data_IF_957054849074
#
_entry.id   IF_957054849074
#
_cell.length_a   1.000
_cell.length_b   1.000
_cell.length_c   1.000
_cell.angle_alpha   90.00
_cell.angle_beta   90.00
_cell.angle_gamma   90.00
#
_symmetry.space_group_name_H-M   'P 1'
#
loop_
_entity.id
_entity.type
_entity.pdbx_description
1 polymer ?
#
# COMPACT_ATOMS: atom_id res chain seq x y z
N UNK A 1 23.32 -44.47 31.55
CA UNK A 1 21.81 -44.91 31.33
C UNK A 1 21.20 -43.47 31.96
N UNK A 2 21.25 -42.50 31.57
CA UNK A 2 19.95 -40.93 32.06
C UNK A 2 18.96 -40.85 31.76
N UNK A 3 17.87 -40.73 32.54
CA UNK A 3 16.68 -40.84 32.10
C UNK A 3 16.24 -39.78 31.74
N UNK A 4 15.09 -40.17 30.64
CA UNK A 4 15.07 -38.93 29.41
C UNK A 4 13.89 -38.25 30.36
N UNK A 5 13.50 -36.65 30.21
CA UNK A 5 12.83 -36.45 30.70
C UNK A 5 11.31 -36.21 30.07
N UNK A 6 10.35 -36.25 30.68
CA UNK A 6 9.00 -36.62 30.34
C UNK A 6 8.31 -34.91 29.92
N UNK A 7 7.90 -34.98 28.21
CA UNK A 7 7.13 -33.88 27.75
C UNK A 7 5.95 -33.35 28.72
N UNK A 8 6.28 -31.54 28.57
CA UNK A 8 4.98 -30.99 29.63
C UNK A 8 4.05 -31.32 28.56
N UNK A 9 2.73 -31.12 29.75
CA UNK A 9 1.19 -31.46 29.03
C UNK A 9 0.49 -30.09 28.28
N UNK A 10 -0.38 -30.27 27.41
CA UNK A 10 -1.16 -29.42 26.95
C UNK A 10 -1.70 -28.19 27.70
N UNK A 11 -1.96 -27.22 26.87
CA UNK A 11 -2.66 -26.50 28.13
C UNK A 11 -4.26 -26.21 27.28
N UNK A 12 -5.26 -26.14 28.25
CA UNK A 12 -6.29 -26.62 27.85
C UNK A 12 -7.48 -25.28 26.93
N UNK A 13 -8.00 -26.00 26.18
CA UNK A 13 -8.83 -24.70 24.86
C UNK A 13 -10.05 -24.17 25.50
N UNK A 14 -9.76 -22.86 25.16
CA UNK A 14 -10.41 -21.83 25.34
C UNK A 14 -11.57 -21.76 24.33
N UNK A 15 -12.75 -22.18 25.23
CA UNK A 15 -13.88 -22.02 24.48
C UNK A 15 -14.77 -20.36 24.30
N UNK A 16 -14.45 -19.79 23.42
CA UNK A 16 -15.32 -18.48 23.14
C UNK A 16 -16.74 -18.11 22.74
N UNK A 17 -17.42 -17.93 23.92
CA UNK A 17 -18.64 -17.72 23.11
C UNK A 17 -18.77 -16.70 22.56
N UNK A 18 -19.65 -16.57 21.63
CA UNK A 18 -20.19 -15.42 20.80
C UNK A 18 -21.26 -14.96 21.19
N UNK A 19 -21.58 -13.36 21.29
CA UNK A 19 -22.82 -13.08 21.80
C UNK A 19 -23.69 -12.74 20.85
N UNK A 20 -24.33 -12.18 20.68
CA UNK A 20 -25.53 -12.34 19.22
C UNK A 20 -25.61 -10.72 19.23
N UNK A 21 -25.27 -10.20 17.83
CA UNK A 21 -25.60 -8.91 17.25
C UNK A 21 -26.79 -8.22 17.22
N UNK A 22 -27.74 -7.65 17.99
CA UNK A 22 -28.37 -6.96 17.52
C UNK A 22 -29.06 -6.33 16.75
N UNK A 23 -29.64 -6.52 15.47
CA UNK A 23 -29.83 -6.08 14.01
C UNK A 23 -31.03 -4.81 14.60
N UNK A 24 -31.25 -3.19 14.61
CA UNK A 24 -31.83 -2.37 14.58
C UNK A 24 -32.31 -2.03 13.34
N UNK A 25 -33.66 -1.87 13.18
CA UNK A 25 -33.89 -1.87 11.98
C UNK A 25 -34.19 0.37 11.89
N UNK A 26 -34.65 0.82 11.30
CA UNK A 26 -34.94 2.78 10.86
C UNK A 26 -35.77 2.74 9.66
N UNK A 27 -36.76 3.09 10.33
CA UNK A 27 -37.73 3.29 8.79
C UNK A 27 -38.39 5.02 8.81
N UNK A 28 -38.42 5.52 8.88
CA UNK A 28 -39.73 6.05 7.93
C UNK A 28 -39.18 7.92 7.35
N UNK A 29 -39.97 7.90 6.04
CA UNK A 29 -39.71 8.94 5.29
C UNK A 29 -40.34 10.39 5.71
N UNK A 30 -40.32 11.77 5.28
CA UNK A 30 -41.00 12.63 4.64
C UNK A 30 -40.63 13.56 3.28
N UNK A 31 -41.57 13.85 2.38
CA UNK A 31 -41.42 14.69 1.71
C UNK A 31 -42.24 16.29 2.29
N UNK A 32 -41.87 17.33 1.64
CA UNK A 32 -42.92 18.20 1.61
C UNK A 32 -42.33 19.28 0.49
N UNK A 33 -43.06 19.93 -0.46
CA UNK A 33 -43.74 20.69 -1.37
C UNK A 33 -43.50 22.02 -1.50
N UNK A 34 -43.37 22.63 -2.10
CA UNK A 34 -43.31 23.98 -2.54
C UNK A 34 -43.32 25.60 -2.14
N UNK A 35 -43.07 26.48 -3.04
CA UNK A 35 -42.76 27.92 -2.50
C UNK A 35 -42.57 28.74 -3.89
N UNK A 36 -43.23 29.30 -4.62
CA UNK A 36 -42.45 30.71 -5.28
C UNK A 36 -43.02 31.28 -4.91
N UNK A 37 -42.28 32.76 -5.01
CA UNK A 37 -42.56 33.99 -5.92
C UNK A 37 -41.39 34.83 -6.23
N UNK A 38 -41.24 35.32 -7.75
CA UNK A 38 -40.73 36.30 -8.29
C UNK A 38 -40.49 38.01 -7.86
N UNK A 39 -39.12 38.37 -7.81
CA UNK A 39 -39.28 40.11 -7.83
C UNK A 39 -37.89 40.17 -8.64
N UNK A 40 -38.58 41.26 -9.70
CA UNK A 40 -37.10 41.65 -10.77
C UNK A 40 -36.08 42.49 -9.80
N UNK A 41 -34.61 42.49 -10.41
CA UNK A 41 -34.02 43.37 -10.15
C UNK A 41 -33.87 44.45 -11.27
N UNK A 42 -33.69 45.75 -10.92
CA UNK A 42 -33.74 46.92 -11.36
C UNK A 42 -32.07 47.30 -12.04
N UNK A 43 -31.95 47.52 -13.56
CA UNK A 43 -30.81 47.62 -13.94
C UNK A 43 -30.32 49.10 -13.41
N UNK A 44 -28.96 49.08 -12.83
CA UNK A 44 -28.34 49.52 -12.33
C UNK A 44 -26.72 49.72 -13.30
N UNK A 45 -26.97 50.52 -14.23
CA UNK A 45 -25.63 50.60 -14.81
C UNK A 45 -24.28 50.82 -13.81
N UNK A 46 -23.59 49.46 -14.28
CA UNK A 46 -22.19 49.61 -14.04
C UNK A 46 -21.01 49.46 -15.09
N UNK A 47 -20.69 50.53 -15.23
CA UNK A 47 -18.94 50.24 -16.57
C UNK A 47 -18.30 48.85 -16.27
N UNK A 48 -18.00 48.31 -17.10
CA UNK A 48 -17.37 47.05 -17.17
C UNK A 48 -15.66 47.69 -17.97
N UNK A 49 -15.03 47.23 -16.46
CA UNK A 49 -13.17 47.87 -16.16
C UNK A 49 -12.79 46.42 -16.95
N UNK A 50 -12.37 46.72 -17.88
CA UNK A 50 -11.51 45.32 -18.51
C UNK A 50 -10.76 43.94 -18.46
N UNK A 51 -11.38 42.79 -17.59
CA UNK A 51 -10.76 42.41 -17.08
C UNK A 51 -9.85 41.33 -18.00
N UNK A 52 -8.58 41.37 -17.67
CA UNK A 52 -7.61 40.82 -18.41
C UNK A 52 -8.01 39.03 -18.01
N UNK A 53 -7.99 38.32 -19.35
CA UNK A 53 -8.16 36.54 -19.13
C UNK A 53 -6.91 36.52 -18.44
N UNK A 54 -8.05 35.70 -17.27
CA UNK A 54 -7.04 35.03 -16.63
C UNK A 54 -6.88 33.12 -17.32
N UNK A 55 -5.66 32.47 -17.75
CA UNK A 55 -5.42 31.40 -18.60
C UNK A 55 -6.51 30.27 -18.19
N UNK A 56 -7.50 29.50 -18.70
CA UNK A 56 -7.88 28.25 -18.13
C UNK A 56 -6.79 27.48 -17.65
N UNK A 57 -7.40 27.12 -16.10
CA UNK A 57 -6.93 26.11 -15.83
C UNK A 57 -6.47 24.83 -16.59
N UNK A 58 -4.97 25.04 -16.94
CA UNK A 58 -4.71 23.64 -18.12
C UNK A 58 -4.88 22.58 -17.11
N UNK A 59 -6.48 21.86 -17.76
CA UNK A 59 -6.92 20.72 -17.50
C UNK A 59 -5.58 19.21 -18.17
N UNK A 60 -4.13 19.48 -17.01
CA UNK A 60 -3.80 18.26 -16.93
C UNK A 60 -4.49 16.74 -16.93
N UNK A 61 -4.56 16.42 -18.33
CA UNK A 61 -4.99 14.84 -19.01
C UNK A 61 -4.46 14.14 -18.52
N UNK A 62 -4.95 13.31 -16.97
CA UNK A 62 -4.10 12.62 -16.33
C UNK A 62 -4.66 11.30 -17.15
N UNK A 63 -3.29 10.66 -18.00
CA UNK A 63 -3.65 9.57 -18.67
C UNK A 63 -3.10 8.61 -17.18
N UNK A 64 -4.36 8.00 -17.65
CA UNK A 64 -4.16 7.22 -16.15
C UNK A 64 -2.56 6.31 -16.62
N UNK A 65 -1.78 6.33 -15.63
CA UNK A 65 -0.40 6.08 -15.86
C UNK A 65 -0.83 4.42 -15.93
N UNK A 66 -0.27 3.81 -17.24
CA UNK A 66 -0.69 2.51 -17.81
C UNK A 66 0.31 1.84 -16.72
N UNK A 67 0.38 0.47 -16.67
CA UNK A 67 1.28 -0.57 -15.60
C UNK A 67 2.42 0.52 -14.31
N UNK A 68 2.07 -0.80 -13.50
CA UNK A 68 3.28 -0.62 -12.30
C UNK A 68 4.45 -1.09 -13.50
N UNK A 69 5.38 -0.69 -13.78
CA UNK A 69 6.59 -0.81 -14.67
C UNK A 69 7.31 -1.24 -13.71
N UNK A 70 8.00 -2.55 -13.29
CA UNK A 70 8.98 -2.93 -12.67
C UNK A 70 9.96 -1.81 -12.36
N UNK A 71 10.48 -1.25 -11.68
CA UNK A 71 11.47 -0.16 -11.64
C UNK A 71 12.41 -1.31 -11.57
N UNK A 72 13.44 -0.40 -12.95
CA UNK A 72 14.55 -0.31 -12.91
C UNK A 72 15.45 -0.29 -11.90
N UNK A 73 16.19 -1.57 -11.42
CA UNK A 73 17.19 -1.73 -10.57
C UNK A 73 18.38 -0.34 -10.55
N UNK A 74 18.57 -0.05 -11.97
CA UNK A 74 19.81 0.78 -12.62
C UNK A 74 18.88 2.51 -11.92
N UNK A 75 17.95 2.71 -12.19
CA UNK A 75 17.90 3.69 -11.39
C UNK A 75 18.07 4.68 -10.13
N UNK A 76 17.64 2.98 -9.26
CA UNK A 76 17.90 3.80 -7.89
C UNK A 76 19.42 3.54 -7.38
N UNK A 77 19.38 4.78 -6.59
CA UNK A 77 21.02 5.04 -5.62
C UNK A 77 20.79 3.64 -5.03
N UNK A 78 21.53 2.33 -5.27
CA UNK A 78 22.12 1.57 -4.31
C UNK A 78 22.83 1.18 -3.11
N UNK A 79 23.34 2.36 -2.80
CA UNK A 79 23.97 2.72 -1.95
C UNK A 79 23.64 3.85 -1.08
N UNK A 80 22.13 3.33 -1.34
CA UNK A 80 21.17 4.37 0.12
C UNK A 80 20.31 3.51 0.62
N UNK A 81 20.58 3.12 1.75
CA UNK A 81 19.15 2.21 2.10
C UNK A 81 18.19 2.28 2.40
N UNK A 82 17.99 4.01 2.45
CA UNK A 82 16.24 3.85 2.64
C UNK A 82 15.77 4.32 1.03
N UNK A 83 16.45 4.60 0.09
CA UNK A 83 16.50 4.24 -1.44
C UNK A 83 16.06 2.87 -1.99
N UNK A 84 16.74 2.34 -1.42
CA UNK A 84 16.45 0.53 -1.56
C UNK A 84 15.30 0.22 -1.00
N UNK A 85 15.56 0.12 0.25
CA UNK A 85 13.87 -0.08 0.86
C UNK A 85 12.91 0.37 0.69
N UNK A 86 12.69 1.80 0.01
CA UNK A 86 11.50 2.22 -0.46
C UNK A 86 11.69 1.41 -1.68
N UNK A 87 12.16 1.90 -2.97
CA UNK A 87 12.61 1.26 -3.80
C UNK A 87 11.77 -0.01 -4.26
N UNK A 88 12.04 -1.45 -3.12
CA UNK A 88 11.89 -2.70 -3.11
C UNK A 88 10.14 -2.80 -2.42
N UNK A 89 9.74 -2.08 -1.41
CA UNK A 89 8.08 -2.27 -0.94
C UNK A 89 7.80 -1.29 -2.10
N UNK A 90 7.89 -0.43 -2.36
CA UNK A 90 7.33 0.11 -3.77
C UNK A 90 6.96 -1.00 -4.41
N UNK A 91 8.01 -2.16 -5.26
CA UNK A 91 7.70 -3.24 -6.51
C UNK A 91 6.84 -4.35 -5.81
N UNK A 92 6.88 -4.79 -4.56
CA UNK A 92 6.53 -5.94 -3.53
C UNK A 92 4.55 -5.39 -3.79
N UNK A 93 4.52 -3.85 -3.71
CA UNK A 93 3.31 -3.58 -3.11
C UNK A 93 2.60 -2.85 -4.51
N UNK A 94 3.27 -2.86 -5.61
CA UNK A 94 2.50 -2.48 -7.15
C UNK A 94 2.38 -3.77 -7.67
N UNK A 95 0.69 -4.00 -7.70
CA UNK A 95 0.22 -5.57 -7.82
C UNK A 95 -0.81 -4.93 -9.07
N UNK A 96 -0.74 -5.16 -10.04
CA UNK A 96 -1.83 -5.79 -11.24
C UNK A 96 -2.58 -6.73 -11.09
N UNK A 97 -3.39 -7.16 -10.85
CA UNK A 97 -4.35 -8.25 -11.27
C UNK A 97 -4.99 -8.65 -11.99
N UNK A 98 -4.17 -8.18 -13.20
CA UNK A 98 -5.20 -8.50 -14.63
C UNK A 98 -3.64 -9.00 -15.03
N UNK A 99 -2.84 -8.63 -14.85
CA UNK A 99 -1.40 -10.15 -15.31
C UNK A 99 -0.40 -10.61 -14.29
N UNK A 100 -0.48 -10.13 -12.70
CA UNK A 100 -0.06 -11.09 -11.78
C UNK A 100 -0.74 -12.35 -11.26
N UNK A 101 -0.83 -13.44 -11.30
CA UNK A 101 -1.62 -14.36 -10.71
C UNK A 101 -1.94 -14.49 -9.08
N UNK A 102 -0.85 -13.76 -8.93
CA UNK A 102 -1.48 -13.74 -7.09
C UNK A 102 -0.25 -12.21 -6.84
N UNK A 103 -0.46 -12.00 -5.29
CA UNK A 103 0.83 -11.08 -4.71
C UNK A 103 2.09 -11.92 -4.58
N UNK A 104 2.62 -13.02 -4.99
CA UNK A 104 4.15 -13.62 -4.78
C UNK A 104 4.38 -12.92 -6.54
N UNK A 105 3.56 -13.27 -7.42
CA UNK A 105 4.45 -12.54 -8.33
C UNK A 105 4.75 -10.60 -8.40
N UNK A 106 3.98 -10.36 -8.02
CA UNK A 106 4.70 -8.59 -7.74
C UNK A 106 5.38 -8.82 -6.33
N UNK A 107 5.67 -9.77 -5.67
CA UNK A 107 7.03 -9.07 -4.55
C UNK A 107 8.16 -9.94 -5.36
N UNK A 108 8.40 -10.92 -6.05
CA UNK A 108 9.03 -11.66 -7.44
C UNK A 108 9.95 -10.79 -7.90
N UNK A 109 8.75 -9.51 -8.48
CA UNK A 109 10.22 -8.66 -9.08
C UNK A 109 10.94 -7.97 -8.63
N UNK A 110 10.56 -8.19 -7.50
CA UNK A 110 11.96 -7.08 -6.63
C UNK A 110 12.95 -7.94 -6.35
N UNK A 111 13.31 -8.91 -7.02
CA UNK A 111 14.33 -10.02 -6.57
C UNK A 111 15.91 -9.46 -7.24
N UNK A 112 16.24 -8.70 -7.82
CA UNK A 112 17.07 -8.01 -7.99
C UNK A 112 17.69 -6.73 -6.69
N UNK A 113 16.95 -6.78 -5.62
CA UNK A 113 17.04 -6.19 -4.76
C UNK A 113 17.39 -6.85 -3.19
N UNK A 114 16.86 -8.12 -3.44
CA UNK A 114 16.55 -9.03 -2.15
C UNK A 114 18.15 -10.10 -2.01
N UNK A 115 18.47 -10.52 -0.92
CA UNK A 115 19.38 -11.10 -0.66
C UNK A 115 18.69 -12.33 -1.39
N UNK A 116 20.09 -13.27 -1.60
CA UNK A 116 19.61 -14.80 -2.39
C UNK A 116 18.76 -15.57 -1.74
N UNK A 117 19.05 -15.71 -0.18
CA UNK A 117 18.34 -16.31 1.03
C UNK A 117 17.08 -15.92 0.82
N UNK A 118 16.67 -14.57 1.23
CA UNK A 118 15.30 -13.89 1.65
C UNK A 118 14.03 -14.29 -0.06
N UNK A 119 15.09 -14.32 -1.28
CA UNK A 119 14.52 -14.34 -2.35
C UNK A 119 14.08 -15.88 -2.31
N UNK A 120 15.05 -16.89 -1.73
CA UNK A 120 14.83 -18.41 -1.52
C UNK A 120 13.57 -18.44 -0.77
N UNK A 121 13.11 -17.68 0.52
CA UNK A 121 12.33 -18.06 1.37
C UNK A 121 11.33 -17.17 0.84
N UNK A 122 11.25 -16.32 0.43
CA UNK A 122 9.82 -15.92 -0.76
C UNK A 122 9.51 -16.59 -2.13
N UNK A 123 10.28 -17.74 -2.00
CA UNK A 123 9.73 -18.90 -3.21
C UNK A 123 8.85 -20.13 -2.53
N UNK A 124 9.49 -20.44 -1.09
CA UNK A 124 9.03 -21.43 -0.82
C UNK A 124 8.07 -21.14 0.35
N UNK A 125 7.92 -19.91 0.58
CA UNK A 125 7.25 -20.09 2.29
C UNK A 125 5.63 -19.92 1.86
N UNK A 126 4.68 -19.27 2.91
CA UNK A 126 3.93 -19.48 2.40
C UNK A 126 3.21 -17.70 2.08
N UNK A 127 2.36 -17.97 1.24
CA UNK A 127 1.86 -16.70 0.84
C UNK A 127 1.31 -15.85 1.90
N UNK A 128 1.99 -14.10 1.37
CA UNK A 128 1.59 -13.45 2.52
C UNK A 128 0.65 -12.40 1.85
N UNK A 129 -0.49 -11.97 2.56
CA UNK A 129 -1.63 -11.37 2.23
C UNK A 129 -2.97 -11.59 0.74
N UNK A 130 -2.26 -12.88 -0.13
CA UNK A 130 -3.21 -13.34 -0.83
C UNK A 130 -4.71 -13.51 -0.45
N UNK A 131 -5.32 -13.75 0.58
CA UNK A 131 -6.62 -14.26 0.84
C UNK A 131 -8.05 -13.18 0.19
N UNK A 132 -7.47 -12.26 1.52
CA UNK A 132 -9.02 -11.19 1.44
C UNK A 132 -8.52 -10.39 0.49
N UNK A 133 -7.75 -9.11 1.00
CA UNK A 133 -6.82 -8.22 -0.03
C UNK A 133 -7.20 -8.66 -1.60
N UNK A 134 -6.52 -9.18 -2.27
CA UNK A 134 -6.18 -9.69 -3.19
C UNK A 134 -7.50 -10.21 -3.95
N UNK A 135 -8.22 -10.82 -3.18
CA UNK A 135 -9.55 -11.47 -3.88
C UNK A 135 -10.78 -9.88 -4.12
N UNK A 136 -10.31 -9.47 -3.24
CA UNK A 136 -11.39 -7.99 -3.73
C UNK A 136 -10.77 -7.10 -4.58
N UNK A 137 -9.49 -6.80 -4.68
CA UNK A 137 -8.74 -6.24 -5.62
C UNK A 137 -8.86 -6.89 -6.97
N UNK A 138 -8.73 -8.28 -7.64
CA UNK A 138 -9.14 -8.68 -8.43
C UNK A 138 -10.14 -9.22 -9.07
N UNK A 139 -11.33 -9.19 -8.09
CA UNK A 139 -13.14 -8.78 -8.60
C UNK A 139 -13.22 -7.51 -9.26
N UNK A 140 -12.21 -6.88 -9.12
CA UNK A 140 -12.43 -5.59 -9.41
C UNK A 140 -11.23 -4.98 -10.68
N UNK A 141 -10.44 -5.94 -11.15
CA UNK A 141 -9.21 -6.04 -12.25
C UNK A 141 -8.49 -5.13 -11.70
N UNK A 142 -8.29 -4.47 -10.25
CA UNK A 142 -7.51 -3.97 -9.89
C UNK A 142 -5.76 -3.62 -9.83
N UNK A 143 -4.84 -2.47 -10.34
CA UNK A 143 -3.76 -1.96 -9.64
C UNK A 143 -3.78 -1.27 -8.35
N UNK A 144 -2.74 -1.64 -7.93
CA UNK A 144 -2.23 -1.11 -6.66
C UNK A 144 -1.53 0.43 -6.71
N UNK A 145 -1.71 1.28 -6.14
CA UNK A 145 -0.42 2.26 -5.92
C UNK A 145 -0.26 2.54 -4.53
N UNK A 146 0.88 1.58 -4.03
CA UNK A 146 1.53 2.29 -3.22
C UNK A 146 2.44 3.56 -2.99
N UNK A 147 2.00 4.18 -1.42
CA UNK A 147 2.62 4.89 -1.01
C UNK A 147 3.57 4.90 0.23
N UNK A 148 5.11 5.57 0.39
CA UNK A 148 5.80 4.88 1.46
C UNK A 148 5.87 6.39 2.23
N UNK A 149 5.84 6.66 3.50
CA UNK A 149 6.85 7.82 4.00
C UNK A 149 7.34 6.82 5.49
N UNK A 150 8.32 7.78 5.75
CA UNK A 150 9.59 7.25 6.49
C UNK A 150 7.97 7.08 7.80
N UNK A 151 8.87 5.45 8.95
CA UNK A 151 8.06 5.89 10.42
C UNK A 151 9.63 5.97 10.83
N UNK A 152 8.93 6.47 12.03
CA UNK A 152 9.99 7.85 13.09
C UNK A 152 10.10 6.79 14.13
N UNK A 153 10.50 5.42 13.79
CA UNK A 153 10.55 4.70 15.54
C UNK A 153 12.00 4.73 15.96
N UNK A 154 12.22 4.28 16.88
CA UNK A 154 14.23 4.19 17.38
C UNK A 154 14.16 2.70 17.03
N UNK A 155 14.98 2.85 15.83
CA UNK A 155 15.92 1.93 15.38
C UNK A 155 17.11 1.59 15.61
N UNK A 156 18.22 0.48 15.30
CA UNK A 156 19.30 0.37 15.73
C UNK A 156 20.38 1.16 14.92
N UNK A 157 21.52 1.76 15.15
CA UNK A 157 22.14 2.49 14.22
C UNK A 157 22.38 1.80 13.43
N UNK A 158 23.07 2.61 11.98
CA UNK A 158 23.29 2.01 10.83
C UNK A 158 24.63 1.44 11.21
N UNK A 159 25.21 0.40 10.49
CA UNK A 159 26.06 0.10 10.56
C UNK A 159 26.94 -0.24 9.04
N UNK A 160 28.59 -0.45 9.19
CA UNK A 160 29.05 -0.74 7.82
C UNK A 160 28.32 -1.66 6.57
N UNK A 161 27.69 -2.35 7.14
CA UNK A 161 27.01 -3.76 6.31
C UNK A 161 25.64 -3.76 6.51
N UNK A 162 24.87 -3.54 7.94
CA UNK A 162 23.72 -3.61 7.95
C UNK A 162 22.80 -2.33 8.50
N UNK A 163 21.53 -2.28 8.14
CA UNK A 163 20.57 -1.15 8.15
C UNK A 163 19.24 -1.40 8.54
N UNK A 164 18.27 -0.78 9.34
CA UNK A 164 16.72 -1.29 9.51
C UNK A 164 16.50 0.02 8.77
N UNK A 165 15.10 -0.44 8.16
CA UNK A 165 14.03 1.08 8.28
C UNK A 165 12.71 0.92 8.42
N UNK A 166 11.98 1.36 8.46
CA UNK A 166 11.02 1.70 8.80
C UNK A 166 9.83 2.66 8.01
N UNK A 167 9.21 1.72 7.27
CA UNK A 167 7.90 2.84 6.45
C UNK A 167 6.40 2.61 6.98
N UNK A 168 5.70 3.76 7.01
CA UNK A 168 4.50 3.55 6.60
C UNK A 168 4.53 3.30 5.31
N UNK A 169 3.38 2.43 4.96
CA UNK A 169 2.92 1.79 3.86
C UNK A 169 1.52 1.84 3.27
N UNK A 170 1.00 2.62 2.74
CA UNK A 170 -0.32 2.87 2.12
C UNK A 170 -0.76 2.65 0.70
N UNK A 171 -1.30 1.76 0.57
CA UNK A 171 -1.57 0.66 -0.65
C UNK A 171 -2.72 1.02 -1.25
N UNK A 172 -3.58 1.83 -2.28
CA UNK A 172 -4.25 2.22 -3.00
C UNK A 172 -5.13 1.38 -3.85
N UNK A 173 -5.68 0.72 -3.73
CA UNK A 173 -6.15 -0.23 -5.54
C UNK A 173 -6.98 1.13 -5.59
N UNK A 174 -6.63 0.96 -7.37
CA UNK A 174 -7.49 1.51 -8.37
C UNK A 174 -8.55 0.23 -9.21
N UNK A 175 -10.17 1.13 -9.37
CA UNK A 175 -10.43 -0.43 -10.48
C UNK A 175 -10.26 -0.15 -11.72
N UNK A 176 -10.58 -1.33 -12.39
CA UNK A 176 -11.06 -0.79 -14.01
C UNK A 176 -12.04 0.26 -14.37
N UNK A 177 -12.37 0.52 -13.44
CA UNK A 177 -13.20 2.42 -13.60
C UNK A 177 -12.74 3.44 -13.50
N UNK A 178 -11.15 3.21 -12.85
CA UNK A 178 -10.37 4.30 -12.43
C UNK A 178 -10.34 4.76 -11.19
N UNK A 179 -11.89 3.87 -10.36
CA UNK A 179 -11.64 4.63 -9.05
C UNK A 179 -10.61 4.07 -8.10
N UNK A 180 -10.62 4.66 -7.18
CA UNK A 180 -9.72 4.43 -5.67
C UNK A 180 -10.80 3.45 -4.65
N UNK A 181 -10.05 2.49 -4.39
CA UNK A 181 -10.63 1.44 -3.61
C UNK A 181 -10.54 1.73 -2.15
N UNK A 182 -11.00 1.56 -1.04
CA UNK A 182 -10.26 1.03 0.26
C UNK A 182 -8.72 1.06 0.32
N UNK A 183 -8.03 1.97 0.98
CA UNK A 183 -6.73 1.98 1.43
C UNK A 183 -6.33 0.93 2.40
N UNK A 184 -5.39 0.15 2.07
CA UNK A 184 -4.66 -0.94 3.17
C UNK A 184 -3.66 -0.34 3.30
N UNK A 185 -3.28 0.15 4.73
CA UNK A 185 -2.20 0.89 5.45
C UNK A 185 -1.59 -0.60 6.35
N UNK A 186 -0.13 0.11 6.19
CA UNK A 186 0.69 -1.27 7.10
C UNK A 186 2.02 -0.68 7.62
N UNK A 187 2.50 -0.83 8.78
CA UNK A 187 3.89 -0.37 9.06
C UNK A 187 4.80 -1.53 8.61
N UNK A 188 5.74 -1.22 7.66
CA UNK A 188 6.90 -2.37 6.95
C UNK A 188 7.94 -2.35 7.76
N UNK A 189 8.86 -3.00 8.31
CA UNK A 189 10.07 -3.74 8.95
C UNK A 189 10.73 -3.71 7.51
N UNK A 190 12.16 -3.49 7.47
CA UNK A 190 12.48 -3.49 6.26
C UNK A 190 14.52 -3.77 6.54
N UNK A 191 14.84 -4.87 6.84
CA UNK A 191 16.40 -5.12 7.27
C UNK A 191 16.95 -5.75 6.08
N UNK A 192 18.23 -4.82 5.62
CA UNK A 192 19.21 -4.35 5.04
C UNK A 192 20.42 -5.14 5.52
N UNK A 193 21.54 -5.84 4.29
CA UNK A 193 22.78 -6.23 4.58
C UNK A 193 23.22 -6.01 3.00
N UNK A 194 24.74 -5.82 3.24
CA UNK A 194 25.61 -5.59 2.34
C UNK A 194 27.17 -6.38 2.83
N UNK A 195 27.75 -6.58 1.66
CA UNK A 195 29.15 -7.26 1.84
C UNK A 195 30.22 -6.09 2.40
N UNK A 196 30.30 -5.05 1.64
CA UNK A 196 31.45 -4.25 2.54
C UNK A 196 30.36 -2.70 2.23
N UNK A 197 31.11 -1.80 2.74
CA UNK A 197 30.26 -0.44 2.72
C UNK A 197 30.21 0.58 0.69
N UNK A 198 31.05 -0.39 0.28
CA UNK A 198 30.88 0.22 -1.44
C UNK A 198 29.98 -0.30 -2.16
N UNK A 199 29.56 -1.60 -1.42
CA UNK A 199 28.64 -2.67 -2.17
C UNK A 199 27.46 -2.11 -2.16
N UNK A 200 26.35 -2.47 -3.04
CA UNK A 200 25.02 -2.01 -3.16
C UNK A 200 24.40 -2.63 -1.67
N UNK A 201 23.00 -2.30 -1.17
CA UNK A 201 22.53 -2.55 0.03
C UNK A 201 21.65 -3.81 -1.00
N UNK A 202 21.01 -5.07 -0.04
CA UNK A 202 20.30 -5.75 -0.74
C UNK A 202 19.20 -5.98 0.39
N UNK A 203 17.87 -6.59 0.28
CA UNK A 203 16.48 -6.57 1.67
C UNK A 203 16.84 -8.28 2.07
N UNK A 204 17.58 -8.22 3.21
CA UNK A 204 17.18 -9.62 3.79
C UNK A 204 16.33 -9.89 4.19
N UNK A 205 14.92 -9.04 5.21
CA UNK A 205 13.69 -9.68 5.27
C UNK A 205 12.82 -8.33 5.07
N UNK A 206 11.58 -8.40 5.30
CA UNK A 206 10.51 -7.55 5.33
C UNK A 206 9.37 -8.08 5.79
N UNK A 207 8.92 -7.43 7.08
CA UNK A 207 8.39 -7.64 7.83
C UNK A 207 6.97 -6.30 8.25
N UNK A 208 6.00 -7.16 8.23
CA UNK A 208 4.56 -6.29 8.01
C UNK A 208 3.86 -6.17 9.22
N UNK A 209 3.15 -5.21 9.49
CA UNK A 209 2.18 -5.11 10.85
C UNK A 209 0.69 -4.07 10.61
#
# INVERSE_FOLDING_TARGET
MTPHPAPPAAPPAVRSAVPPVLTAVVTTAALALAGCVATEPATTASTPVPEAPAPPPSAVATTATREPAALDPGTIDQRDADAVSAAVLTAMWSIDTTTDRDQRDAVLRAAGWLTPAYLADLRTGPQVGTDAAWAAWAAQRAHTRPAITAGHDARPPDTATHADRQWQLTVTPIGADGRPGRPLTMTAFVALQRRQRSAPWRVSAVTLR
#
